data_IF_232681357131
#
_entry.id   IF_232681357131
#
_cell.length_a   1.000
_cell.length_b   1.000
_cell.length_c   1.000
_cell.angle_alpha   90.00
_cell.angle_beta   90.00
_cell.angle_gamma   90.00
#
_symmetry.space_group_name_H-M   'P 1'
#
loop_
_entity.id
_entity.type
_entity.pdbx_description
1 polymer ?
#
# COMPACT_ATOMS: atom_id res chain seq x y z
N UNK A 1 10.89 -10.39 8.93
CA UNK A 1 10.03 -10.23 8.45
C UNK A 1 8.92 -8.83 8.93
N UNK A 2 9.11 -7.97 8.82
CA UNK A 2 8.71 -6.16 8.70
C UNK A 2 8.43 -6.38 10.45
N UNK A 3 8.94 -5.48 10.95
CA UNK A 3 8.44 -5.25 12.81
C UNK A 3 8.75 -3.90 13.10
N UNK A 4 8.74 -3.31 12.36
CA UNK A 4 9.32 -1.75 12.30
C UNK A 4 9.00 -1.06 11.23
N UNK A 5 8.41 0.72 11.53
CA UNK A 5 7.74 1.12 10.28
C UNK A 5 7.89 2.70 11.41
N UNK A 6 8.69 3.32 10.73
CA UNK A 6 7.90 5.17 10.78
C UNK A 6 6.58 5.32 10.52
N UNK A 7 5.88 5.34 11.16
CA UNK A 7 4.13 5.99 11.11
C UNK A 7 4.10 7.39 11.13
N UNK A 8 3.01 8.08 10.57
CA UNK A 8 2.02 9.24 10.67
C UNK A 8 1.34 9.13 11.95
N UNK A 9 1.10 10.41 12.34
CA UNK A 9 0.43 10.76 13.41
C UNK A 9 -0.94 9.97 12.81
N UNK A 10 -2.07 10.63 14.13
CA UNK A 10 -3.45 10.27 13.72
C UNK A 10 -4.21 11.68 12.50
N UNK A 11 -3.63 12.47 13.10
CA UNK A 11 -3.62 14.02 12.36
C UNK A 11 -3.13 13.92 11.22
N UNK A 12 -2.17 13.63 10.78
CA UNK A 12 -1.35 13.38 9.09
C UNK A 12 -1.89 12.16 8.56
N UNK A 13 -2.34 11.27 9.46
CA UNK A 13 -3.56 10.32 8.28
C UNK A 13 -4.57 10.53 7.62
N UNK A 14 -4.91 11.82 8.94
CA UNK A 14 -6.88 12.64 8.53
C UNK A 14 -6.30 13.08 7.26
N UNK A 15 -5.24 13.86 7.49
CA UNK A 15 -4.48 14.94 6.10
C UNK A 15 -4.91 14.00 4.57
N UNK A 16 -3.92 13.15 4.87
CA UNK A 16 -4.13 11.73 3.87
C UNK A 16 -5.39 11.63 3.30
N UNK A 17 -6.35 11.27 4.39
CA UNK A 17 -7.40 11.03 3.95
C UNK A 17 -8.32 12.06 3.03
N UNK A 18 -8.45 12.94 3.46
CA UNK A 18 -8.79 14.29 2.76
C UNK A 18 -8.10 14.49 1.40
N UNK A 19 -6.75 14.15 1.29
CA UNK A 19 -5.98 14.53 0.26
C UNK A 19 -6.77 13.48 -0.93
N UNK A 20 -6.74 12.20 -0.29
CA UNK A 20 -7.15 11.23 -1.35
C UNK A 20 -8.68 10.73 -2.08
N UNK A 21 -9.62 11.51 -0.89
CA UNK A 21 -10.49 11.98 -1.16
C UNK A 21 -10.85 12.94 -2.09
N UNK A 22 -10.59 14.03 -2.12
CA UNK A 22 -10.60 14.99 -3.05
C UNK A 22 -9.35 15.10 -4.21
N UNK A 23 -8.64 14.02 -4.25
CA UNK A 23 -7.76 13.90 -5.61
C UNK A 23 -6.65 14.53 -5.70
N UNK A 24 -6.69 15.38 -4.43
CA UNK A 24 -5.30 16.21 -4.50
C UNK A 24 -4.02 15.82 -4.19
N UNK A 25 -2.63 15.69 -4.60
CA UNK A 25 -1.82 14.98 -4.92
C UNK A 25 -1.25 15.11 -3.11
N UNK A 26 -0.45 13.97 -2.76
CA UNK A 26 -0.25 13.42 -1.65
C UNK A 26 1.55 14.26 -1.02
N UNK A 27 1.51 15.86 -1.29
CA UNK A 27 2.60 16.68 -1.23
C UNK A 27 3.08 16.41 0.24
N UNK A 28 4.08 15.36 1.00
CA UNK A 28 4.09 16.10 2.42
C UNK A 28 5.36 16.31 2.92
N UNK A 29 4.90 17.88 3.50
CA UNK A 29 5.56 18.58 4.12
C UNK A 29 5.35 17.92 5.72
N UNK A 30 6.34 17.55 6.09
CA UNK A 30 6.17 17.37 7.68
C UNK A 30 6.72 18.74 8.53
N UNK A 31 5.74 18.70 9.82
CA UNK A 31 5.63 19.53 10.77
C UNK A 31 6.85 19.83 10.71
N UNK A 32 7.71 21.15 11.23
CA UNK A 32 9.25 21.15 11.62
C UNK A 32 9.20 21.47 13.01
N UNK A 33 9.68 20.88 14.53
CA UNK A 33 11.18 19.77 13.84
C UNK A 33 9.84 18.31 13.85
N UNK A 34 10.47 17.80 12.53
CA UNK A 34 10.08 15.99 12.33
C UNK A 34 9.81 15.19 13.13
N UNK A 35 8.80 14.79 13.86
CA UNK A 35 8.68 14.16 14.79
C UNK A 35 8.15 12.22 13.85
N UNK A 36 9.76 12.24 13.92
CA UNK A 36 9.40 10.54 13.69
C UNK A 36 8.69 9.26 14.76
N UNK A 37 7.32 9.33 14.74
CA UNK A 37 7.28 7.81 15.52
C UNK A 37 7.37 6.48 14.59
N UNK A 38 7.58 5.62 15.44
CA UNK A 38 7.91 4.29 15.25
C UNK A 38 6.84 3.72 15.72
N UNK A 39 6.79 2.64 15.09
CA UNK A 39 5.41 1.45 15.31
C UNK A 39 6.08 0.26 15.42
N UNK A 40 6.09 -0.65 16.39
CA UNK A 40 6.38 -2.23 16.62
C UNK A 40 5.34 -3.19 16.58
N UNK A 41 5.10 -4.06 16.44
CA UNK A 41 4.29 -5.16 16.90
C UNK A 41 3.67 -4.81 18.63
N UNK A 42 2.86 -4.94 18.52
CA UNK A 42 2.01 -4.65 19.81
C UNK A 42 1.72 -2.91 19.77
N UNK A 43 2.37 -1.84 18.99
CA UNK A 43 1.65 -0.40 18.49
C UNK A 43 1.15 -0.08 18.26
N UNK A 44 0.44 0.95 18.74
CA UNK A 44 -0.82 1.27 18.37
C UNK A 44 -0.84 2.15 16.81
N UNK A 45 -1.85 2.02 15.94
CA UNK A 45 -1.11 2.49 14.68
C UNK A 45 -2.45 3.45 13.70
N UNK A 46 -2.49 4.75 13.26
CA UNK A 46 -3.42 4.82 12.57
C UNK A 46 -3.46 4.22 11.40
N UNK A 47 -4.53 3.74 10.97
CA UNK A 47 -5.06 2.95 9.95
C UNK A 47 -6.20 3.53 8.77
N UNK A 48 -6.22 3.99 7.29
CA UNK A 48 -7.35 4.27 6.64
C UNK A 48 -8.21 2.96 6.48
N UNK A 49 -8.93 3.26 6.97
CA UNK A 49 -10.48 2.29 6.63
C UNK A 49 -11.51 2.91 5.72
N UNK A 50 -12.02 2.04 4.82
CA UNK A 50 -13.03 2.41 4.03
C UNK A 50 -14.13 2.38 5.08
N UNK A 51 -15.41 3.11 4.64
CA UNK A 51 -17.05 3.31 5.56
C UNK A 51 -17.51 2.08 4.78
N UNK A 52 -17.09 1.39 3.61
CA UNK A 52 -17.98 0.88 2.74
C UNK A 52 -17.08 -0.91 2.63
N UNK A 53 -18.19 -2.17 2.93
CA UNK A 53 -17.21 -3.48 2.68
C UNK A 53 -16.80 -3.75 1.69
N UNK A 54 -15.33 -4.10 2.19
CA UNK A 54 -14.63 -4.34 0.89
C UNK A 54 -14.43 -5.42 0.22
N UNK A 55 -15.53 -6.57 0.71
CA UNK A 55 -16.65 -7.87 0.28
C UNK A 55 -16.55 -7.14 -1.06
N UNK A 56 -17.38 -6.10 -1.67
CA UNK A 56 -18.08 -5.92 -2.67
C UNK A 56 -17.44 -4.51 -2.93
N UNK A 57 -17.69 -4.52 -4.63
CA UNK A 57 -16.80 -3.60 -5.54
C UNK A 57 -17.63 -2.17 -4.69
N UNK A 58 -16.37 -1.55 -4.73
CA UNK A 58 -16.18 0.13 -4.60
C UNK A 58 -17.62 0.54 -5.24
N UNK A 59 -18.57 1.24 -4.03
CA UNK A 59 -19.58 2.48 -5.10
C UNK A 59 -19.24 2.88 -5.32
N UNK A 60 -17.81 3.67 -6.00
CA UNK A 60 -17.16 4.88 -6.16
C UNK A 60 -15.85 3.99 -7.57
N UNK A 61 -16.59 3.15 -7.59
CA UNK A 61 -14.92 2.44 -8.77
C UNK A 61 -15.82 2.71 -10.24
N UNK A 62 -14.74 4.03 -10.33
CA UNK A 62 -15.55 4.31 -12.16
C UNK A 62 -14.53 4.56 -12.44
N UNK A 63 -14.17 2.90 -13.34
CA UNK A 63 -13.03 3.24 -14.49
C UNK A 63 -12.42 2.10 -14.47
N UNK A 64 -12.94 0.94 -15.43
CA UNK A 64 -12.37 0.05 -16.42
C UNK A 64 -12.18 0.78 -17.52
N UNK A 65 -10.79 0.37 -17.89
CA UNK A 65 -10.79 0.59 -19.25
C UNK A 65 -11.42 -0.60 -20.12
N UNK A 66 -11.93 0.06 -21.09
CA UNK A 66 -12.69 -0.90 -21.75
C UNK A 66 -11.78 -0.97 -22.96
N UNK A 67 -11.78 -2.55 -22.76
CA UNK A 67 -10.44 -3.13 -23.96
C UNK A 67 -11.49 -3.44 -25.29
N UNK A 68 -11.10 -2.46 -26.02
CA UNK A 68 -11.49 -2.33 -27.44
C UNK A 68 -11.44 -3.84 -28.09
N UNK A 69 -13.10 -4.29 -28.42
CA UNK A 69 -12.96 -5.92 -29.33
C UNK A 69 -12.21 -5.44 -30.68
N UNK A 70 -11.21 -5.95 -30.58
CA UNK A 70 -10.43 -5.90 -32.29
C UNK A 70 -12.25 -6.41 -33.11
N UNK A 71 -12.55 -5.91 -33.75
CA UNK A 71 -13.58 -6.65 -34.66
C UNK A 71 -12.89 -6.62 -35.99
N UNK A 72 -11.74 -7.58 -36.50
CA UNK A 72 -10.98 -7.89 -38.29
C UNK A 72 -12.30 -7.64 -38.99
N UNK A 73 -12.31 -6.39 -39.93
CA UNK A 73 -13.02 -6.47 -41.45
C UNK A 73 -12.33 -6.07 -42.45
N UNK A 74 -11.95 -6.77 -43.43
CA UNK A 74 -11.32 -5.98 -44.49
C UNK A 74 -11.77 -5.60 -45.82
N UNK A 75 -11.30 -4.87 -46.52
CA UNK A 75 -10.92 -3.85 -47.13
C UNK A 75 -11.92 -3.51 -48.12
N UNK A 76 -12.09 -2.02 -47.99
CA UNK A 76 -12.71 -1.18 -49.69
C UNK A 76 -12.10 -0.16 -49.83
N UNK A 77 -11.94 0.25 -51.45
CA UNK A 77 -10.88 1.21 -51.79
C UNK A 77 -11.55 2.57 -52.07
N UNK A 78 -11.05 3.90 -51.86
CA UNK A 78 -11.42 4.94 -51.70
C UNK A 78 -9.89 6.22 -51.66
N UNK A 79 -9.68 6.58 -52.91
CA UNK A 79 -8.53 7.96 -52.71
C UNK A 79 -9.06 9.25 -52.77
N UNK A 80 -8.94 10.13 -51.58
CA UNK A 80 -8.49 11.38 -52.31
C UNK A 80 -8.12 12.27 -50.50
N UNK A 81 -7.13 12.93 -50.32
CA UNK A 81 -6.23 14.10 -49.73
C UNK A 81 -7.31 15.36 -49.17
N UNK A 82 -6.37 16.09 -47.84
CA UNK A 82 -7.06 16.39 -47.19
C UNK A 82 -7.37 18.45 -46.99
N UNK A 83 -8.20 18.78 -46.21
CA UNK A 83 -7.62 19.93 -45.70
C UNK A 83 -7.56 19.96 -44.17
N UNK A 84 -6.65 20.91 -43.43
CA UNK A 84 -6.19 21.34 -42.90
C UNK A 84 -6.95 21.87 -40.98
N UNK A 85 -6.33 21.88 -40.04
CA UNK A 85 -6.52 22.64 -38.94
C UNK A 85 -7.88 22.69 -38.00
N UNK A 86 -7.61 21.65 -36.95
CA UNK A 86 -8.15 22.66 -35.65
C UNK A 86 -7.85 22.04 -34.57
N UNK A 87 -6.77 22.54 -33.96
CA UNK A 87 -7.21 22.74 -31.82
C UNK A 87 -6.85 21.80 -31.38
N UNK A 88 -5.18 21.97 -30.58
CA UNK A 88 -4.85 20.58 -29.62
C UNK A 88 -5.56 21.30 -28.83
N UNK A 89 -6.86 21.10 -27.75
CA UNK A 89 -7.20 21.32 -26.78
C UNK A 89 -6.54 20.22 -25.70
N UNK A 90 -5.95 21.06 -25.01
CA UNK A 90 -4.95 20.59 -23.80
C UNK A 90 -6.08 19.53 -22.76
N UNK A 91 -6.56 17.92 -22.94
CA UNK A 91 -7.08 17.64 -22.22
C UNK A 91 -6.66 17.15 -20.87
N UNK A 92 -7.05 18.31 -20.06
CA UNK A 92 -6.54 18.03 -18.67
C UNK A 92 -7.76 17.20 -18.18
N UNK A 93 -7.57 16.15 -18.35
CA UNK A 93 -8.56 14.70 -17.91
C UNK A 93 -8.57 15.46 -15.99
N UNK A 94 -9.02 15.60 -15.92
CA UNK A 94 -9.17 15.50 -13.88
C UNK A 94 -9.89 14.76 -13.94
N UNK A 95 -8.65 13.40 -13.71
CA UNK A 95 -9.62 12.17 -13.07
C UNK A 95 -10.12 12.32 -12.01
N UNK A 96 -11.91 11.65 -12.02
CA UNK A 96 -12.13 11.85 -10.37
C UNK A 96 -11.54 11.31 -9.49
N UNK A 97 -11.85 11.54 -7.82
CA UNK A 97 -10.92 10.97 -7.31
C UNK A 97 -12.09 9.64 -7.64
N UNK A 98 -11.01 8.67 -6.93
CA UNK A 98 -11.18 7.58 -6.53
C UNK A 98 -12.16 6.82 -5.61
N UNK A 99 -12.09 8.28 -4.51
CA UNK A 99 -13.11 7.80 -3.12
C UNK A 99 -13.94 8.87 -3.11
N UNK A 100 -14.95 9.02 -2.64
CA UNK A 100 -16.18 9.93 -2.17
C UNK A 100 -15.35 10.44 -0.95
N UNK A 101 -15.84 11.68 -0.65
CA UNK A 101 -15.49 12.23 0.65
C UNK A 101 -16.51 11.27 1.99
N UNK A 102 -15.68 11.32 3.13
CA UNK A 102 -16.54 10.19 4.07
C UNK A 102 -16.70 8.88 3.72
N UNK A 103 -16.11 8.37 2.52
CA UNK A 103 -15.73 6.76 2.44
C UNK A 103 -14.73 6.54 2.49
N UNK A 104 -14.13 7.25 3.34
CA UNK A 104 -12.20 6.57 4.04
C UNK A 104 -12.34 7.21 5.62
N UNK A 105 -12.39 6.72 6.32
CA UNK A 105 -12.03 7.30 7.56
C UNK A 105 -10.53 6.62 8.20
N UNK A 106 -10.75 7.05 9.44
CA UNK A 106 -8.88 6.48 10.48
C UNK A 106 -9.31 5.72 11.61
N UNK A 107 -8.76 4.76 11.67
CA UNK A 107 -9.02 4.50 12.94
C UNK A 107 -7.37 4.07 13.84
N UNK A 108 -7.08 3.96 15.18
CA UNK A 108 -6.21 3.70 15.83
C UNK A 108 -6.15 2.00 16.12
N UNK A 109 -5.48 1.25 15.48
CA UNK A 109 -5.82 -0.04 15.93
C UNK A 109 -4.11 -0.92 16.41
N UNK A 110 -4.08 -1.83 17.13
CA UNK A 110 -2.93 -2.36 17.71
C UNK A 110 -2.80 -3.33 16.53
N UNK A 111 -1.12 -3.28 16.49
CA UNK A 111 -0.48 -4.41 15.70
C UNK A 111 -0.44 -5.77 16.12
N UNK A 112 -1.10 -7.02 15.92
CA UNK A 112 -1.09 -7.87 15.81
C UNK A 112 -2.20 -8.25 16.23
N UNK A 113 -2.42 -9.81 15.47
CA UNK A 113 -3.51 -10.68 16.32
C UNK A 113 -3.04 -11.18 17.29
N UNK A 114 -4.06 -11.32 18.81
CA UNK A 114 -3.67 -12.60 19.56
C UNK A 114 -4.54 -13.33 18.96
N UNK A 115 -3.45 -15.00 18.78
CA UNK A 115 -4.64 -16.27 18.72
C UNK A 115 -3.94 -17.67 19.76
N UNK A 116 -5.34 -18.10 19.98
CA UNK A 116 -5.02 -18.96 20.84
C UNK A 116 -4.64 -20.08 21.04
N UNK A 117 -3.89 -20.14 19.70
CA UNK A 117 -2.67 -21.23 19.41
C UNK A 117 -1.32 -21.30 19.59
N UNK A 118 -0.88 -19.67 19.52
CA UNK A 118 0.23 -19.47 19.95
C UNK A 118 0.54 -18.59 20.67
N UNK A 119 1.47 -18.24 21.48
CA UNK A 119 2.52 -17.45 21.78
C UNK A 119 2.45 -15.68 21.63
N UNK A 120 2.54 -14.80 21.80
CA UNK A 120 2.33 -13.81 21.33
C UNK A 120 1.34 -13.41 20.17
N UNK A 121 1.89 -11.85 19.52
CA UNK A 121 0.78 -11.87 18.04
C UNK A 121 1.16 -12.41 16.79
N UNK A 122 0.17 -12.55 16.02
CA UNK A 122 -0.04 -12.16 14.38
C UNK A 122 0.24 -10.90 13.81
N UNK A 123 1.31 -10.62 13.70
CA UNK A 123 1.38 -8.66 12.91
C UNK A 123 1.60 -8.84 11.50
N UNK A 124 2.00 -10.14 10.78
CA UNK A 124 2.17 -10.38 9.35
C UNK A 124 1.59 -11.26 8.99
N UNK A 125 0.34 -11.06 7.82
CA UNK A 125 -0.26 -11.94 7.06
C UNK A 125 0.22 -12.14 5.99
N UNK A 126 -0.28 -13.28 5.09
CA UNK A 126 0.76 -13.85 3.87
C UNK A 126 -0.42 -13.29 2.88
N UNK A 127 -0.51 -12.56 1.47
CA UNK A 127 -1.22 -12.50 0.75
C UNK A 127 -1.95 -14.01 -0.04
N UNK A 128 -1.03 -14.81 0.15
CA UNK A 128 -0.92 -16.43 -0.22
C UNK A 128 -2.27 -17.35 0.63
N UNK A 129 -2.16 -16.76 1.78
CA UNK A 129 -2.25 -17.28 2.91
C UNK A 129 -4.43 -16.53 3.19
N UNK A 130 -4.79 -15.84 2.52
CA UNK A 130 -5.87 -14.68 2.17
C UNK A 130 -6.91 -15.43 2.12
N UNK A 131 -7.23 -16.84 1.68
CA UNK A 131 -8.44 -17.89 0.91
C UNK A 131 -8.19 -18.64 2.31
N UNK A 132 -7.30 -19.03 3.34
CA UNK A 132 -7.55 -19.45 4.50
C UNK A 132 -8.33 -19.39 5.47
N UNK A 133 -9.30 -20.49 6.08
CA UNK A 133 -10.54 -20.10 6.93
C UNK A 133 -10.00 -19.13 7.91
N UNK A 134 -8.97 -19.17 8.63
CA UNK A 134 -8.55 -18.32 9.49
C UNK A 134 -8.08 -16.76 9.10
N UNK A 135 -8.35 -16.66 7.60
CA UNK A 135 -7.90 -15.28 7.59
C UNK A 135 -8.95 -14.57 6.59
N UNK A 136 -9.37 -15.55 6.17
CA UNK A 136 -10.70 -15.49 5.02
C UNK A 136 -11.43 -14.45 4.88
N UNK A 137 -12.38 -14.17 6.01
CA UNK A 137 -13.56 -13.06 6.24
C UNK A 137 -12.69 -11.63 6.44
N UNK A 138 -11.78 -11.40 7.26
CA UNK A 138 -10.85 -10.23 7.72
C UNK A 138 -10.39 -10.26 5.88
N UNK A 139 -9.70 -10.64 5.13
CA UNK A 139 -9.57 -10.53 4.24
C UNK A 139 -10.35 -10.23 3.25
N UNK A 140 -11.63 -10.97 3.09
CA UNK A 140 -12.40 -10.13 2.58
C UNK A 140 -13.53 -9.38 2.71
N UNK A 141 -13.61 -8.85 3.85
CA UNK A 141 -14.76 -7.62 4.07
C UNK A 141 -13.90 -6.52 5.14
N UNK A 142 -12.72 -6.66 5.62
CA UNK A 142 -11.72 -6.05 6.98
C UNK A 142 -10.20 -5.73 6.18
N UNK A 143 -10.27 -5.27 5.03
CA UNK A 143 -9.08 -4.27 4.74
C UNK A 143 -9.01 -3.08 5.12
N UNK A 144 -7.45 -2.46 5.33
CA UNK A 144 -7.31 -1.00 5.93
C UNK A 144 -5.85 -1.13 4.96
N UNK A 145 -5.68 0.30 5.23
CA UNK A 145 -4.36 0.55 4.88
C UNK A 145 -3.34 1.76 5.88
N UNK A 146 -2.22 1.01 6.17
CA UNK A 146 -1.40 1.79 7.14
C UNK A 146 -0.23 2.72 5.93
N UNK A 147 -0.51 3.98 6.25
CA UNK A 147 0.26 4.88 5.51
C UNK A 147 1.84 4.85 6.40
N UNK A 148 2.84 4.92 5.83
CA UNK A 148 3.97 4.86 6.75
C UNK A 148 4.96 5.80 5.50
N UNK A 149 5.92 6.40 5.97
CA UNK A 149 7.18 7.31 5.14
C UNK A 149 8.03 6.26 4.47
N UNK A 150 8.30 4.61 6.00
CA UNK A 150 9.26 3.86 5.64
C UNK A 150 9.21 2.65 6.76
N UNK A 151 9.57 1.68 6.02
CA UNK A 151 9.31 0.35 7.06
C UNK A 151 11.25 -0.04 6.79
N UNK A 152 11.22 -1.15 8.32
CA UNK A 152 12.65 -1.60 8.16
C UNK A 152 12.78 -2.89 8.46
N UNK A 153 13.59 -3.36 7.93
CA UNK A 153 14.21 -5.04 7.53
C UNK A 153 15.54 -5.62 8.24
N UNK A 154 15.91 -6.32 8.91
CA UNK A 154 17.34 -6.97 8.85
C UNK A 154 17.53 -7.54 8.48
N UNK A 155 19.08 -7.36 7.58
CA UNK A 155 19.53 -8.26 6.57
C UNK A 155 19.86 -9.52 7.34
N UNK A 156 19.65 -11.01 6.83
CA UNK A 156 19.77 -12.08 7.14
C UNK A 156 21.27 -12.10 7.62
N UNK A 157 22.15 -11.87 6.74
CA UNK A 157 23.46 -12.52 7.01
C UNK A 157 24.49 -11.35 7.40
N UNK A 158 24.37 -10.52 6.67
CA UNK A 158 25.22 -9.11 6.86
C UNK A 158 25.13 -8.98 8.49
N UNK A 159 26.11 -8.54 8.84
CA UNK A 159 26.33 -7.57 10.10
C UNK A 159 27.79 -6.32 10.56
N UNK A 160 27.58 -5.78 11.13
CA UNK A 160 28.24 -4.49 12.05
C UNK A 160 28.51 -4.70 13.36
N UNK A 161 29.85 -4.11 13.45
CA UNK A 161 30.23 -4.05 15.30
C UNK A 161 29.12 -2.94 15.68
N UNK A 162 28.66 -3.41 16.71
CA UNK A 162 27.72 -2.33 17.18
C UNK A 162 28.60 -1.83 18.35
N UNK A 163 28.27 -0.24 18.15
CA UNK A 163 29.53 0.88 18.12
C UNK A 163 29.05 1.13 20.24
N UNK A 164 27.97 0.44 20.63
CA UNK A 164 27.75 0.41 22.00
C UNK A 164 28.77 -1.22 22.58
N UNK A 165 28.82 -2.11 21.96
CA UNK A 165 29.58 -3.35 22.53
C UNK A 165 30.93 -3.65 21.63
N UNK A 166 30.88 -3.17 20.57
CA UNK A 166 31.79 -3.48 19.87
C UNK A 166 31.79 -5.02 18.99
N UNK A 167 30.44 -5.80 19.46
CA UNK A 167 29.46 -7.31 18.86
C UNK A 167 29.41 -7.02 17.66
N UNK A 168 29.36 -8.37 16.88
CA UNK A 168 28.51 -8.23 15.31
C UNK A 168 26.85 -8.01 15.77
N UNK A 169 26.25 -7.17 15.25
CA UNK A 169 25.10 -7.20 14.90
C UNK A 169 24.74 -7.09 13.80
N UNK A 170 23.49 -7.83 13.30
CA UNK A 170 22.65 -7.69 12.31
C UNK A 170 22.34 -6.31 11.67
N UNK A 171 22.60 -5.88 10.24
CA UNK A 171 22.51 -4.57 9.72
C UNK A 171 20.94 -4.44 9.59
N UNK A 172 20.33 -4.14 9.80
CA UNK A 172 19.07 -2.89 9.56
C UNK A 172 19.34 -1.94 8.34
N UNK A 173 18.20 -2.32 7.59
CA UNK A 173 17.84 -0.99 6.51
C UNK A 173 16.64 -0.63 6.24
N UNK A 174 16.13 0.60 6.16
CA UNK A 174 15.51 1.30 5.97
C UNK A 174 14.90 1.24 4.68
N UNK A 175 13.70 1.38 4.11
CA UNK A 175 12.97 0.69 2.93
C UNK A 175 11.85 2.30 2.42
N UNK A 176 12.63 2.92 1.32
CA UNK A 176 11.00 3.95 0.63
C UNK A 176 10.64 3.51 -0.64
N UNK A 177 9.82 4.00 -1.02
CA UNK A 177 9.90 3.97 -2.26
C UNK A 177 10.19 5.67 -3.17
N UNK A 178 11.08 5.19 -4.47
CA UNK A 178 11.61 6.09 -4.90
C UNK A 178 10.17 7.11 -5.52
N UNK A 179 10.61 8.28 -4.97
CA UNK A 179 9.53 9.62 -5.39
C UNK A 179 8.66 9.67 -4.44
N UNK A 180 8.60 9.14 -3.48
CA UNK A 180 7.31 9.51 -2.97
C UNK A 180 7.60 9.50 -1.51
N UNK A 181 6.29 10.19 -0.74
CA UNK A 181 7.29 10.64 0.68
C UNK A 181 5.57 9.31 1.47
N UNK A 182 5.14 8.53 0.40
CA UNK A 182 3.93 7.84 1.07
C UNK A 182 4.15 6.75 0.87
N UNK A 183 3.98 5.45 1.61
CA UNK A 183 4.35 4.21 1.43
C UNK A 183 2.92 3.65 2.09
N UNK A 184 1.90 3.19 0.80
CA UNK A 184 1.09 2.54 1.46
C UNK A 184 0.78 1.22 1.48
N UNK A 185 0.73 0.67 2.99
CA UNK A 185 0.99 -1.28 2.93
C UNK A 185 -0.34 -1.53 3.69
N UNK A 186 -0.53 -2.42 2.27
CA UNK A 186 -1.93 -3.56 2.74
C UNK A 186 -1.69 -4.04 4.14
N UNK A 187 -2.70 -4.24 4.69
CA UNK A 187 -3.15 -4.38 6.08
C UNK A 187 -4.90 -5.46 6.35
N UNK A 188 -4.81 -6.36 6.87
CA UNK A 188 -5.98 -6.68 7.57
C UNK A 188 -6.29 -6.80 9.27
N UNK A 189 -7.78 -6.05 9.40
CA UNK A 189 -8.22 -5.93 10.63
C UNK A 189 -9.16 -6.52 11.25
N UNK A 190 -9.01 -6.62 12.93
CA UNK A 190 -10.11 -7.53 13.45
C UNK A 190 -10.28 -6.75 14.41
N UNK A 191 -11.40 -6.53 14.98
CA UNK A 191 -11.71 -6.05 16.61
C UNK A 191 -11.12 -4.87 16.87
N UNK A 192 -9.84 -4.59 17.00
CA UNK A 192 -8.77 -3.52 17.86
C UNK A 192 -7.16 -3.65 16.94
N UNK A 193 -7.29 -4.53 16.38
CA UNK A 193 -5.97 -5.11 16.12
C UNK A 193 -5.68 -5.27 14.48
N UNK A 194 -4.65 -5.20 14.35
CA UNK A 194 -4.38 -5.40 12.60
C UNK A 194 -3.27 -6.50 12.62
N UNK A 195 -3.40 -6.58 11.20
CA UNK A 195 -2.02 -7.17 10.85
C UNK A 195 -1.71 -6.97 9.27
N UNK A 196 -0.37 -6.91 8.81
CA UNK A 196 0.33 -6.31 7.95
C UNK A 196 0.24 -7.63 6.73
N UNK A 197 -0.20 -7.17 5.55
CA UNK A 197 -0.29 -7.69 4.62
C UNK A 197 1.33 -8.07 3.73
N UNK A 198 1.68 -9.47 3.67
CA UNK A 198 2.73 -9.19 2.85
C UNK A 198 2.82 -10.03 1.40
N UNK A 199 3.93 -9.93 0.84
CA UNK A 199 4.06 -10.63 -0.48
C UNK A 199 5.40 -11.10 -0.46
N UNK A 200 5.85 -11.57 -1.54
CA UNK A 200 7.10 -12.04 -2.12
C UNK A 200 8.01 -11.28 -2.27
N UNK A 201 9.40 -11.24 -2.22
CA UNK A 201 10.08 -10.14 -2.20
C UNK A 201 10.37 -9.34 -3.39
N UNK A 202 10.70 -8.62 -4.00
CA UNK A 202 11.33 -8.41 -5.56
C UNK A 202 12.42 -8.22 -5.33
N UNK A 203 12.93 -7.50 -6.76
CA UNK A 203 14.34 -7.78 -6.38
C UNK A 203 15.57 -7.00 -5.59
N UNK A 204 14.54 -5.79 -5.57
CA UNK A 204 15.64 -4.75 -4.49
C UNK A 204 15.23 -5.03 -2.81
N UNK A 205 14.27 -6.19 -2.47
CA UNK A 205 14.27 -6.39 -1.38
C UNK A 205 14.82 -7.69 -1.13
N UNK A 206 14.89 -8.82 -2.08
CA UNK A 206 15.60 -9.68 -2.19
C UNK A 206 16.82 -10.21 -1.54
N UNK A 207 18.00 -9.27 -1.74
CA UNK A 207 19.08 -9.46 -1.10
C UNK A 207 18.98 -9.37 0.72
N UNK A 208 17.83 -8.61 1.23
CA UNK A 208 18.00 -8.62 2.34
C UNK A 208 16.86 -9.61 3.09
N UNK A 209 15.25 -10.02 2.20
CA UNK A 209 14.89 -10.53 2.85
C UNK A 209 14.27 -11.21 1.82
N UNK A 210 13.19 -12.36 2.08
CA UNK A 210 12.24 -13.03 0.95
C UNK A 210 10.77 -13.02 0.76
N UNK A 211 10.27 -11.37 1.77
CA UNK A 211 9.51 -11.27 1.66
C UNK A 211 9.13 -9.83 2.11
N UNK A 212 8.34 -9.28 1.52
CA UNK A 212 7.88 -7.56 1.71
C UNK A 212 6.66 -7.29 2.00
N UNK A 213 6.23 -6.39 2.77
CA UNK A 213 5.12 -5.68 3.06
C UNK A 213 4.08 -5.49 1.70
N UNK A 214 2.94 -5.45 1.72
CA UNK A 214 2.31 -5.34 0.28
C UNK A 214 2.04 -3.54 0.20
N UNK A 215 2.94 -3.89 -0.57
CA UNK A 215 2.94 -2.19 -1.03
C UNK A 215 1.80 -2.26 -2.33
N UNK A 216 0.83 -1.18 -1.86
CA UNK A 216 0.03 -0.43 -2.78
C UNK A 216 -0.14 0.54 -3.03
N UNK A 217 -0.20 0.85 -4.26
CA UNK A 217 0.18 2.40 -5.03
C UNK A 217 -1.05 3.30 -4.65
N UNK A 218 -1.13 4.35 -5.05
CA UNK A 218 -2.04 5.53 -4.94
C UNK A 218 -3.22 4.61 -5.27
N UNK A 219 -3.25 4.71 -6.76
CA UNK A 219 -3.51 4.21 -7.80
C UNK A 219 -4.22 2.90 -7.88
N UNK A 220 -3.87 1.95 -7.10
CA UNK A 220 -4.33 0.69 -6.65
C UNK A 220 -4.55 0.72 -6.04
N UNK A 221 -5.54 1.83 -4.90
CA UNK A 221 -6.35 1.59 -3.30
C UNK A 221 -7.93 1.23 -3.70
N UNK A 222 -8.03 1.45 -4.99
CA UNK A 222 -9.70 0.90 -5.45
C UNK A 222 -9.91 -0.26 -5.48
N UNK A 223 -8.39 -1.18 -6.16
CA UNK A 223 -8.40 -2.53 -6.15
C UNK A 223 -8.04 -2.81 -5.06
N UNK A 224 -7.27 -2.55 -4.15
CA UNK A 224 -7.13 -2.75 -2.94
C UNK A 224 -8.10 -2.87 -2.26
N UNK A 225 -8.97 -2.09 -1.87
CA UNK A 225 -10.43 -2.06 -1.04
C UNK A 225 -11.95 -2.61 -1.74
N UNK A 226 -11.23 -3.41 -3.22
CA UNK A 226 -12.28 -4.36 -3.78
C UNK A 226 -12.13 -5.52 -3.89
N UNK A 227 -12.86 -6.09 -4.50
CA UNK A 227 -13.00 -8.15 -4.34
C UNK A 227 -11.72 -8.71 -5.02
N UNK A 228 -11.00 -7.93 -5.85
CA UNK A 228 -10.21 -8.25 -6.91
C UNK A 228 -8.74 -8.13 -6.02
N UNK A 229 -8.51 -7.90 -4.84
CA UNK A 229 -6.96 -7.36 -4.21
C UNK A 229 -6.06 -8.08 -4.18
N UNK A 230 -6.40 -9.27 -4.39
CA UNK A 230 -5.28 -10.70 -4.92
C UNK A 230 -4.73 -10.68 -5.88
N UNK A 231 -4.66 -9.73 -7.33
CA UNK A 231 -4.26 -9.30 -7.91
C UNK A 231 -2.81 -8.45 -8.07
N UNK A 232 -2.98 -7.60 -6.90
CA UNK A 232 -1.50 -7.00 -5.93
C UNK A 232 -1.02 -7.93 -5.46
N UNK A 233 -0.53 -9.33 -5.53
CA UNK A 233 0.46 -9.98 -5.37
C UNK A 233 1.56 -9.39 -6.13
N UNK A 234 1.53 -9.89 -6.92
CA UNK A 234 3.01 -9.35 -7.59
C UNK A 234 3.62 -8.30 -7.31
N UNK A 235 4.47 -7.62 -6.70
CA UNK A 235 4.79 -6.12 -6.62
C UNK A 235 6.13 -5.96 -7.47
N UNK A 236 7.07 -7.30 -8.25
CA UNK A 236 8.40 -6.33 -8.90
C UNK A 236 8.06 -5.65 -9.69
N UNK A 237 7.08 -4.65 -9.86
CA UNK A 237 7.56 -3.38 -10.56
C UNK A 237 7.27 -2.52 -9.53
N UNK A 238 7.56 -2.54 -8.96
CA UNK A 238 7.77 -1.64 -7.69
C UNK A 238 9.09 -1.26 -7.14
N UNK A 239 9.74 -0.47 -7.04
CA UNK A 239 11.36 0.03 -7.24
C UNK A 239 11.18 0.75 -5.75
N UNK A 240 12.14 -0.16 -4.81
CA UNK A 240 12.25 0.69 -3.41
C UNK A 240 14.05 0.94 -3.50
N UNK A 241 14.04 1.91 -2.63
CA UNK A 241 15.33 2.63 -1.86
C UNK A 241 15.27 1.73 -0.75
N UNK A 242 17.00 1.29 -0.33
CA UNK A 242 17.65 0.06 0.89
C UNK A 242 18.62 1.02 1.24
N UNK A 243 18.58 1.59 2.43
CA UNK A 243 19.64 2.50 3.11
C UNK A 243 20.07 2.00 4.50
N UNK A 244 21.11 1.48 4.79
CA UNK A 244 21.50 1.34 6.28
C UNK A 244 20.98 2.15 7.10
N UNK A 245 19.98 1.48 7.97
CA UNK A 245 19.31 2.26 9.42
C UNK A 245 20.93 2.41 10.23
#
# INVERSE_FOLDING_TARGET
>A
MCKRCIIFTYDEVLDIVMKLEVGAPLNFNPDWPVRTTEAYPKSVAPLIVPAFDTGTPSPYSFLTPETPATTVSAPTSGAATPPTSTSAAESSSTSLPAFAPGSLGVRELSWGFEESWKPGVVFNTRIESATKPTWQESMQHRRCILPVPAFFETHREETYPSLKTGKPIKRQYEFCVSGEDIIFIGCTWRENTFSMVTTDANADMAPIHHRMPLIVRQEELSLWFGPDYQQLADRSKIRLEARPA
#
